data_IF_982679915430
#
_entry.id   IF_982679915430
#
_cell.length_a   1.000
_cell.length_b   1.000
_cell.length_c   1.000
_cell.angle_alpha   90.00
_cell.angle_beta   90.00
_cell.angle_gamma   90.00
#
_symmetry.space_group_name_H-M   'P 1'
#
loop_
_entity.id
_entity.type
_entity.pdbx_description
1 polymer ?
#
# COMPACT_ATOMS: atom_id res chain seq x y z
N UNK A 1 8.25 5.29 -24.54
CA UNK A 1 8.38 6.74 -23.71
C UNK A 1 7.89 8.00 -24.22
N UNK A 2 7.29 8.17 -23.94
CA UNK A 2 6.20 9.49 -24.46
C UNK A 2 5.51 9.48 -23.35
N UNK A 3 5.82 11.22 -22.98
CA UNK A 3 5.27 11.67 -21.65
C UNK A 3 5.56 11.52 -20.64
N UNK A 4 6.43 12.46 -19.87
CA UNK A 4 6.94 12.39 -18.19
C UNK A 4 5.83 12.47 -17.41
N UNK A 5 4.54 12.87 -18.08
CA UNK A 5 3.30 12.42 -16.78
C UNK A 5 2.26 11.79 -17.75
N UNK A 6 2.13 10.39 -17.31
CA UNK A 6 0.45 9.62 -18.03
C UNK A 6 -0.22 10.06 -17.17
N UNK A 7 -1.07 11.34 -17.74
CA UNK A 7 -2.23 11.89 -16.87
C UNK A 7 -3.41 10.65 -16.80
N UNK A 8 -3.45 9.72 -17.74
CA UNK A 8 -4.64 9.03 -17.20
C UNK A 8 -4.51 8.20 -16.29
N UNK A 9 -2.91 7.61 -15.83
CA UNK A 9 -1.86 6.84 -15.15
C UNK A 9 -2.50 7.46 -13.23
N UNK A 10 -1.58 9.18 -14.17
CA UNK A 10 -1.60 10.14 -12.27
C UNK A 10 -3.70 9.97 -11.90
N UNK A 11 -4.68 10.24 -12.67
CA UNK A 11 -5.78 10.19 -12.76
C UNK A 11 -6.61 9.18 -12.09
N UNK A 12 -6.44 7.67 -12.63
CA UNK A 12 -6.14 6.41 -12.04
C UNK A 12 -5.49 6.66 -10.22
N UNK A 13 -4.83 6.91 -10.20
CA UNK A 13 -3.89 6.94 -8.98
C UNK A 13 -4.74 7.67 -8.21
N UNK A 14 -4.98 9.05 -8.20
CA UNK A 14 -5.69 9.51 -7.64
C UNK A 14 -7.51 9.15 -7.10
N UNK A 15 -7.73 8.77 -8.04
CA UNK A 15 -9.00 7.85 -8.00
C UNK A 15 -8.64 7.09 -6.83
N UNK A 16 -7.88 5.60 -6.98
CA UNK A 16 -7.55 5.02 -5.97
C UNK A 16 -7.31 5.48 -4.40
N UNK A 17 -6.61 6.47 -4.33
CA UNK A 17 -6.18 7.24 -3.30
C UNK A 17 -7.41 7.37 -2.31
N UNK A 18 -8.27 8.11 -3.09
CA UNK A 18 -9.20 8.83 -2.79
C UNK A 18 -10.87 7.34 -2.24
N UNK A 19 -10.36 6.54 -2.79
CA UNK A 19 -11.53 5.68 -2.57
C UNK A 19 -10.82 4.67 -1.31
N UNK A 20 -9.56 4.45 -1.54
CA UNK A 20 -9.14 3.99 0.01
C UNK A 20 -9.47 4.77 0.96
N UNK A 21 -9.02 5.79 0.83
CA UNK A 21 -9.58 7.07 2.14
C UNK A 21 -10.94 6.94 2.30
N UNK A 22 -11.57 7.21 1.44
CA UNK A 22 -13.19 6.68 2.05
C UNK A 22 -13.80 5.33 2.72
N UNK A 23 -12.96 4.40 1.96
CA UNK A 23 -13.06 3.16 2.91
C UNK A 23 -12.53 3.03 4.50
N UNK A 24 -11.55 3.69 4.48
CA UNK A 24 -10.92 4.10 6.10
C UNK A 24 -12.24 5.23 7.06
N UNK A 25 -12.11 6.17 6.07
CA UNK A 25 -13.44 7.26 6.62
C UNK A 25 -14.73 6.21 6.91
N UNK A 26 -15.48 5.56 6.21
CA UNK A 26 -16.66 4.37 7.04
C UNK A 26 -15.83 3.95 7.74
N UNK A 27 -15.14 3.18 8.12
CA UNK A 27 -14.49 2.49 8.68
C UNK A 27 -14.55 3.42 10.27
N UNK A 28 -13.85 4.43 10.48
CA UNK A 28 -13.92 5.19 11.48
C UNK A 28 -15.63 5.90 11.69
N UNK A 29 -16.28 5.92 10.65
CA UNK A 29 -17.41 6.33 11.11
C UNK A 29 -18.20 5.29 12.09
N UNK A 30 -18.19 4.21 11.19
CA UNK A 30 -19.22 2.61 11.77
C UNK A 30 -18.20 1.76 13.08
N UNK A 31 -17.14 1.97 13.01
CA UNK A 31 -16.33 1.26 14.48
C UNK A 31 -16.61 1.48 15.55
N UNK A 32 -16.67 3.05 15.89
CA UNK A 32 -16.31 3.54 17.39
C UNK A 32 -18.06 3.50 17.85
N UNK A 33 -17.78 3.00 19.16
CA UNK A 33 -18.59 3.31 20.06
C UNK A 33 -19.57 4.95 20.48
N UNK A 34 -18.38 5.78 20.48
CA UNK A 34 -18.82 7.11 20.40
C UNK A 34 -18.68 8.05 19.43
N UNK A 35 -19.35 8.87 18.49
CA UNK A 35 -19.33 8.87 17.35
C UNK A 35 -18.49 10.00 17.65
N UNK A 36 -17.58 10.48 16.27
CA UNK A 36 -16.09 11.19 15.81
C UNK A 36 -16.85 12.21 15.57
N UNK A 37 -16.44 13.42 15.44
CA UNK A 37 -16.86 14.72 14.70
C UNK A 37 -16.71 14.10 12.92
N UNK A 38 -17.07 14.80 11.94
CA UNK A 38 -16.94 14.72 11.02
C UNK A 38 -15.56 15.64 10.59
N UNK A 39 -14.95 16.45 11.22
CA UNK A 39 -13.95 17.15 10.78
C UNK A 39 -12.71 15.79 11.15
N UNK A 40 -13.21 15.08 12.15
CA UNK A 40 -12.19 13.78 12.82
C UNK A 40 -11.76 12.84 11.91
N UNK A 41 -12.77 12.36 11.38
CA UNK A 41 -12.92 11.39 9.91
C UNK A 41 -12.41 11.84 8.88
N UNK A 42 -12.70 12.99 8.61
CA UNK A 42 -12.25 13.55 7.12
C UNK A 42 -10.48 13.70 7.79
N UNK A 43 -9.80 14.15 8.68
CA UNK A 43 -8.51 14.01 8.88
C UNK A 43 -8.06 12.88 8.84
N UNK A 44 -8.76 11.54 9.29
CA UNK A 44 -8.25 9.93 9.38
C UNK A 44 -8.28 10.18 7.79
N UNK A 45 -8.99 10.43 6.97
CA UNK A 45 -9.38 9.63 5.63
C UNK A 45 -8.04 10.28 4.48
N UNK A 46 -8.18 11.68 5.23
CA UNK A 46 -6.83 12.36 4.36
C UNK A 46 -5.20 11.76 4.58
N UNK A 47 -5.54 11.49 6.09
CA UNK A 47 -3.89 11.29 6.56
C UNK A 47 -3.51 9.80 6.01
N UNK A 48 -4.55 8.74 5.80
CA UNK A 48 -5.10 7.71 5.21
C UNK A 48 -4.93 7.47 4.18
N UNK A 49 -5.23 8.31 3.02
CA UNK A 49 -5.11 8.44 1.88
C UNK A 49 -3.48 8.45 1.62
N UNK A 50 -2.92 9.62 2.31
CA UNK A 50 -1.67 10.18 2.35
C UNK A 50 -0.50 8.87 2.30
N UNK A 51 -1.08 8.08 3.77
CA UNK A 51 -0.10 6.84 3.70
C UNK A 51 0.10 5.84 2.65
N UNK A 52 -0.94 5.49 2.07
CA UNK A 52 -1.50 4.40 1.22
C UNK A 52 -0.58 4.92 -0.29
N UNK A 53 -0.98 6.25 -0.35
CA UNK A 53 -0.33 6.71 -1.70
C UNK A 53 1.35 6.37 -1.72
N UNK A 54 1.59 6.85 -0.34
CA UNK A 54 3.05 6.21 -0.06
C UNK A 54 3.42 4.98 -0.49
N UNK A 55 2.57 4.00 0.68
CA UNK A 55 2.97 2.84 0.50
C UNK A 55 2.60 1.88 -0.98
N UNK A 56 1.79 2.47 -1.90
CA UNK A 56 1.63 1.90 -2.73
C UNK A 56 2.45 2.13 -3.72
N UNK A 57 3.06 3.73 -4.19
CA UNK A 57 4.04 3.40 -4.64
C UNK A 57 5.74 3.05 -4.05
N UNK A 58 5.64 2.51 -2.94
CA UNK A 58 7.21 1.72 -2.21
C UNK A 58 7.16 0.20 -2.58
N UNK A 59 5.68 -0.25 -2.25
CA UNK A 59 5.01 -1.29 -2.29
C UNK A 59 5.92 -2.03 -3.55
N UNK A 60 5.85 -1.58 -4.77
CA UNK A 60 6.68 -2.58 -6.08
C UNK A 60 8.26 -2.54 -5.79
N UNK A 61 8.93 -1.54 -5.10
CA UNK A 61 10.39 -2.07 -5.11
C UNK A 61 10.43 -2.81 -3.98
N UNK A 62 9.99 -3.10 -3.02
CA UNK A 62 9.36 -3.72 -1.90
C UNK A 62 9.19 -5.41 -2.24
N UNK A 63 8.64 -5.40 -3.24
CA UNK A 63 8.14 -6.74 -3.28
C UNK A 63 8.89 -7.39 -4.31
N UNK A 64 9.97 -7.53 -5.00
CA UNK A 64 10.71 -7.70 -5.82
C UNK A 64 11.85 -8.42 -4.70
N UNK A 65 12.43 -7.62 -3.73
CA UNK A 65 13.47 -8.28 -2.97
C UNK A 65 13.04 -9.04 -1.73
N UNK A 66 11.51 -8.85 -1.49
CA UNK A 66 10.90 -9.34 -0.17
C UNK A 66 11.25 -11.11 -1.24
N UNK A 67 10.64 -11.21 -2.50
CA UNK A 67 10.31 -12.94 -3.13
C UNK A 67 11.48 -13.30 -3.70
N UNK A 68 12.27 -12.29 -4.06
CA UNK A 68 13.84 -12.85 -4.06
C UNK A 68 13.99 -13.02 -3.23
N UNK A 69 14.53 -12.71 -2.12
CA UNK A 69 14.44 -13.34 -0.21
C UNK A 69 14.06 -14.78 -0.23
N UNK A 70 12.37 -14.70 -0.06
CA UNK A 70 12.15 -15.72 0.33
C UNK A 70 12.37 -16.57 -0.91
N UNK A 71 12.49 -16.90 -2.27
CA UNK A 71 12.69 -17.52 -3.20
C UNK A 71 14.00 -18.19 -3.11
N UNK A 72 15.54 -17.58 -2.42
CA UNK A 72 16.30 -17.96 -2.13
C UNK A 72 16.83 -18.53 -0.55
N UNK A 73 15.79 -17.86 0.35
CA UNK A 73 15.62 -18.84 1.21
C UNK A 73 15.08 -20.12 1.42
N UNK A 74 14.01 -20.23 0.48
CA UNK A 74 13.10 -21.96 0.06
C UNK A 74 14.45 -22.76 -0.76
N UNK A 75 14.62 -22.19 -1.84
CA UNK A 75 15.78 -22.92 -2.07
C UNK A 75 16.99 -23.33 -2.23
N UNK A 76 17.55 -22.04 -0.73
CA UNK A 76 18.53 -22.55 0.05
C UNK A 76 18.40 -23.52 0.67
N UNK A 77 17.59 -23.56 1.46
CA UNK A 77 16.69 -24.40 2.74
C UNK A 77 16.71 -26.21 1.77
N UNK A 78 15.72 -25.98 0.30
CA UNK A 78 15.55 -27.13 -0.48
C UNK A 78 17.25 -27.68 -0.66
N UNK A 79 18.62 -27.23 -1.14
CA UNK A 79 19.51 -27.36 -1.25
C UNK A 79 20.76 -27.89 -0.22
N UNK A 80 19.64 -27.81 0.98
CA UNK A 80 20.80 -27.27 2.13
C UNK A 80 22.06 -25.92 2.08
N UNK A 81 22.22 -25.61 1.00
CA UNK A 81 22.81 -24.50 0.93
C UNK A 81 23.29 -23.38 2.63
N UNK A 82 24.52 -23.26 2.57
CA UNK A 82 25.78 -22.70 1.84
C UNK A 82 26.90 -24.35 1.59
N UNK A 83 26.51 -25.37 2.72
CA UNK A 83 27.19 -26.05 3.19
C UNK A 83 26.57 -27.95 3.01
N UNK A 84 25.90 -27.91 2.49
CA UNK A 84 25.35 -28.83 2.36
C UNK A 84 25.79 -30.04 1.92
N UNK A 85 25.77 -30.93 3.51
CA UNK A 85 25.25 -32.54 3.58
C UNK A 85 23.96 -33.22 3.66
#
# INVERSE_FOLDING_TARGET
MTGLINIAELVKRIIKYLVEGLMVAIAAYAIPKRSLNIEEIVFIALTAAATFSILDTYIPSMGVTARSGAGFGIGANLVKFPGGF
#
